data_IF_392730068726
#
_entry.id   IF_392730068726
#
_cell.length_a   1.000
_cell.length_b   1.000
_cell.length_c   1.000
_cell.angle_alpha   90.00
_cell.angle_beta   90.00
_cell.angle_gamma   90.00
#
_symmetry.space_group_name_H-M   'P 1'
#
loop_
_entity.id
_entity.type
_entity.pdbx_description
1 polymer ?
#
# COMPACT_ATOMS: atom_id res chain seq x y z
N UNK A 1 -23.31 5.09 6.01
CA UNK A 1 -22.26 4.42 6.59
C UNK A 1 -21.06 4.39 6.26
N UNK A 2 -20.41 5.01 6.57
CA UNK A 2 -18.59 5.10 6.29
C UNK A 2 -18.02 4.02 6.99
N UNK A 3 -17.58 3.20 5.51
CA UNK A 3 -16.80 2.08 5.84
C UNK A 3 -15.70 2.84 6.51
N UNK A 4 -15.17 2.29 7.82
CA UNK A 4 -14.22 2.53 7.95
C UNK A 4 -13.19 1.09 7.36
N UNK A 5 -12.03 2.34 6.85
CA UNK A 5 -11.50 0.83 5.75
C UNK A 5 -10.33 0.22 7.12
N UNK A 6 -10.74 -0.69 7.83
CA UNK A 6 -9.92 -1.52 9.08
C UNK A 6 -9.29 -2.51 7.86
N UNK A 7 -7.77 -2.64 8.55
CA UNK A 7 -6.97 -3.30 8.27
C UNK A 7 -7.46 -4.79 8.66
N UNK A 8 -7.66 -5.93 7.73
CA UNK A 8 -8.36 -6.83 8.40
C UNK A 8 -7.07 -7.66 9.71
N UNK A 9 -6.26 -7.46 8.97
CA UNK A 9 -5.10 -8.10 10.32
C UNK A 9 -4.65 -6.95 11.17
N UNK A 10 -5.25 -6.34 12.44
CA UNK A 10 -4.50 -5.37 12.98
C UNK A 10 -3.19 -5.18 13.23
N UNK A 11 -2.41 -6.36 13.96
CA UNK A 11 -0.90 -6.57 13.50
C UNK A 11 -0.18 -6.00 12.28
N UNK A 12 -0.80 -5.92 11.42
CA UNK A 12 0.09 -5.88 9.69
C UNK A 12 -0.04 -3.83 9.51
N UNK A 13 -0.43 -3.76 10.60
CA UNK A 13 -0.66 -2.26 10.13
C UNK A 13 0.33 -1.16 10.14
N UNK A 14 1.63 -1.88 11.06
CA UNK A 14 2.56 -0.72 10.91
C UNK A 14 3.32 -1.07 9.51
N UNK A 15 3.32 -2.41 9.75
CA UNK A 15 4.31 -3.34 8.66
C UNK A 15 3.78 -2.35 6.73
N UNK A 16 2.50 -3.01 6.55
CA UNK A 16 1.46 -1.86 5.68
C UNK A 16 2.03 -0.67 5.59
N UNK A 17 2.12 0.15 6.48
CA UNK A 17 2.31 1.77 5.79
C UNK A 17 3.63 1.65 6.12
N UNK A 18 4.61 0.70 6.33
CA UNK A 18 6.18 0.75 6.12
C UNK A 18 6.31 0.38 4.67
N UNK A 19 5.09 -0.65 3.61
CA UNK A 19 5.39 -0.96 2.48
C UNK A 19 4.58 -0.33 1.65
N UNK A 20 4.08 0.52 1.98
CA UNK A 20 3.16 1.82 1.03
C UNK A 20 4.25 2.42 0.92
N UNK A 21 4.89 2.73 1.57
CA UNK A 21 6.43 4.01 1.50
C UNK A 21 7.17 3.24 0.47
N UNK A 22 7.69 1.99 0.69
CA UNK A 22 8.58 1.64 0.28
C UNK A 22 8.39 1.50 -1.31
N UNK A 23 7.02 1.04 -1.17
CA UNK A 23 5.62 1.06 -3.21
C UNK A 23 6.31 2.75 -3.55
N UNK A 24 5.81 3.66 -2.65
CA UNK A 24 5.64 4.85 -3.19
C UNK A 24 7.04 5.18 -4.04
N UNK A 25 8.30 5.16 -2.98
CA UNK A 25 9.81 5.41 -3.04
C UNK A 25 10.27 4.61 -4.48
N UNK A 26 10.15 3.55 -4.62
CA UNK A 26 10.25 2.86 -5.42
C UNK A 26 9.79 3.05 -6.87
N UNK A 27 8.60 4.09 -7.11
CA UNK A 27 8.36 4.81 -7.96
C UNK A 27 8.60 6.53 -7.94
N UNK A 28 9.54 6.82 -7.35
CA UNK A 28 10.15 8.35 -7.16
C UNK A 28 8.35 9.23 -6.55
N UNK A 29 7.84 8.54 -6.15
CA UNK A 29 7.02 9.17 -5.34
C UNK A 29 6.53 9.69 -3.96
N UNK A 30 7.02 10.87 -3.44
CA UNK A 30 6.93 10.64 -2.48
C UNK A 30 5.84 11.31 -1.37
N UNK A 31 5.92 10.20 -0.06
CA UNK A 31 4.34 10.30 0.57
C UNK A 31 5.41 11.10 2.04
N UNK A 32 4.13 12.04 2.05
CA UNK A 32 3.88 12.62 3.47
C UNK A 32 3.29 11.83 4.65
N UNK A 33 3.63 11.98 5.93
CA UNK A 33 3.38 11.35 7.06
C UNK A 33 2.14 11.89 7.41
N UNK A 34 1.29 12.81 7.04
CA UNK A 34 0.52 13.95 7.04
C UNK A 34 -0.41 13.94 5.86
N UNK A 35 -0.55 15.29 5.35
CA UNK A 35 -1.67 15.12 4.18
C UNK A 35 -0.72 15.25 2.88
N UNK A 36 -1.48 14.18 2.17
CA UNK A 36 -1.10 14.05 0.53
C UNK A 36 -2.25 14.66 -0.43
N UNK A 37 -2.69 15.44 -0.18
CA UNK A 37 -3.43 15.90 -1.43
C UNK A 37 -3.45 16.34 -2.39
N UNK A 38 -1.86 16.99 -2.20
CA UNK A 38 -0.77 17.41 -3.53
C UNK A 38 -1.04 16.37 -5.06
N UNK A 39 -0.72 14.73 -3.97
CA UNK A 39 -0.09 13.76 -5.11
C UNK A 39 -1.53 13.70 -5.85
N UNK A 40 -1.18 13.47 -7.33
CA UNK A 40 -2.07 12.94 -8.40
C UNK A 40 -3.30 11.75 -7.66
N UNK A 41 -4.58 11.55 -8.09
CA UNK A 41 -5.02 10.51 -7.91
C UNK A 41 -4.49 9.25 -8.36
N UNK A 42 -3.60 9.41 -9.89
CA UNK A 42 -3.27 8.80 -10.62
C UNK A 42 -2.07 7.88 -9.96
N UNK A 43 -1.27 8.73 -8.95
CA UNK A 43 -0.14 8.68 -8.73
C UNK A 43 -0.91 7.59 -7.24
N UNK A 44 -1.57 8.04 -6.13
CA UNK A 44 -1.84 7.35 -5.01
C UNK A 44 -2.64 6.13 -5.42
N UNK A 45 -3.47 5.78 -6.98
CA UNK A 45 -4.25 4.70 -7.24
C UNK A 45 -2.99 3.78 -7.61
N UNK A 46 -1.86 4.18 -8.41
CA UNK A 46 -0.63 3.47 -9.03
C UNK A 46 0.22 2.67 -7.81
N UNK A 47 0.17 3.51 -6.70
CA UNK A 47 0.80 2.67 -5.04
C UNK A 47 0.12 1.49 -4.58
N UNK A 48 -1.24 1.89 -4.78
CA UNK A 48 -2.33 1.19 -3.98
C UNK A 48 -2.39 -0.06 -4.64
N UNK A 49 -2.29 0.08 -6.51
CA UNK A 49 -2.40 -1.21 -7.16
C UNK A 49 -0.96 -1.68 -7.08
N UNK A 50 0.38 -0.93 -6.83
CA UNK A 50 1.51 -1.95 -6.71
C UNK A 50 1.82 -2.19 -5.94
N UNK A 51 1.03 -2.31 -4.38
CA UNK A 51 1.40 -2.78 -3.25
C UNK A 51 0.55 -4.05 -3.01
N UNK A 52 -1.04 -4.08 -3.94
CA UNK A 52 -1.79 -5.11 -3.67
C UNK A 52 -1.04 -6.60 -4.87
N UNK A 53 -0.10 -5.70 -6.09
CA UNK A 53 0.56 -6.93 -7.16
C UNK A 53 1.69 -7.75 -6.15
N UNK A 54 2.49 -6.69 -5.56
CA UNK A 54 3.18 -7.19 -4.84
C UNK A 54 3.15 -8.29 -4.28
N UNK A 55 1.86 -8.20 -3.34
CA UNK A 55 1.42 -8.80 -1.90
C UNK A 55 1.05 -10.20 -2.47
N UNK A 56 0.17 -10.22 -3.84
CA UNK A 56 -0.64 -11.15 -4.45
C UNK A 56 0.82 -12.02 -5.12
N UNK A 57 2.18 -11.16 -5.58
CA UNK A 57 2.93 -12.00 -6.43
C UNK A 57 4.03 -13.25 -5.28
N UNK A 58 3.89 -12.18 -4.13
CA UNK A 58 4.41 -12.51 -2.47
C UNK A 58 3.84 -13.89 -2.40
N UNK A 59 2.05 -13.91 -2.22
CA UNK A 59 1.42 -15.05 -1.98
C UNK A 59 1.99 -16.34 -2.67
N UNK A 60 1.32 -15.98 -4.21
CA UNK A 60 1.62 -16.87 -5.38
C UNK A 60 3.31 -17.29 -4.96
N UNK A 61 3.97 -17.20 -4.92
CA UNK A 61 5.23 -17.58 -4.14
C UNK A 61 5.88 -18.14 -3.27
N UNK A 62 5.28 -18.03 -1.84
CA UNK A 62 5.26 -18.54 -0.80
C UNK A 62 4.12 -19.71 -0.72
N UNK A 63 3.05 -19.67 -1.56
CA UNK A 63 1.95 -20.68 -1.00
C UNK A 63 2.23 -21.94 -2.36
N UNK A 64 2.93 -22.45 -1.62
CA UNK A 64 3.36 -23.89 -2.14
C UNK A 64 1.93 -25.02 -1.83
N UNK A 65 1.56 -25.68 -2.49
CA UNK A 65 0.39 -26.59 -2.13
C UNK A 65 0.62 -27.74 -1.61
#
# INVERSE_FOLDING_TARGET
>A
MARSNRVAVPEAKQSLKNFKTEVANSMNITLNDGYNGDISARDAGRIGGQMVKRMIEYAENNMHK
#
